data_IF_451607937428
#
_entry.id   IF_451607937428
#
_cell.length_a   1.000
_cell.length_b   1.000
_cell.length_c   1.000
_cell.angle_alpha   90.00
_cell.angle_beta   90.00
_cell.angle_gamma   90.00
#
_symmetry.space_group_name_H-M   'P 1'
#
loop_
_entity.id
_entity.type
_entity.pdbx_description
1 polymer ?
#
# COMPACT_ATOMS: atom_id res chain seq x y z
N UNK A 1 -21.65 -34.48 -47.63
CA UNK A 1 -22.75 -33.60 -46.82
C UNK A 1 -21.48 -32.83 -46.08
N UNK A 2 -20.96 -31.99 -46.10
CA UNK A 2 -21.37 -30.47 -46.41
C UNK A 2 -22.02 -30.33 -44.58
N UNK A 3 -21.29 -29.52 -43.51
CA UNK A 3 -20.71 -28.10 -44.14
C UNK A 3 -21.07 -27.46 -42.86
N UNK A 4 -20.03 -26.23 -42.18
CA UNK A 4 -19.94 -25.35 -42.16
C UNK A 4 -19.38 -24.51 -40.91
N UNK A 5 -18.41 -24.63 -41.17
CA UNK A 5 -17.34 -23.19 -41.11
C UNK A 5 -18.14 -22.06 -39.78
N UNK A 6 -16.55 -21.78 -39.00
CA UNK A 6 -16.54 -20.71 -38.14
C UNK A 6 -16.22 -19.46 -38.32
N UNK A 7 -16.89 -18.62 -38.13
CA UNK A 7 -16.33 -17.17 -38.51
C UNK A 7 -15.64 -16.61 -37.27
N UNK A 8 -13.85 -16.09 -37.45
CA UNK A 8 -13.69 -15.35 -37.09
C UNK A 8 -13.80 -14.24 -37.50
N UNK A 9 -13.52 -13.13 -36.40
CA UNK A 9 -13.53 -11.57 -36.31
C UNK A 9 -12.38 -11.11 -36.58
N UNK A 10 -11.85 -10.79 -38.02
CA UNK A 10 -10.51 -10.19 -37.89
C UNK A 10 -10.87 -8.63 -37.72
N UNK A 11 -10.17 -7.62 -37.07
CA UNK A 11 -10.10 -6.58 -37.06
C UNK A 11 -9.35 -5.83 -37.64
N UNK A 12 -9.67 -4.98 -38.74
CA UNK A 12 -9.12 -4.56 -39.76
C UNK A 12 -8.08 -3.10 -39.28
N UNK A 13 -7.10 -2.95 -39.34
CA UNK A 13 -6.34 -1.81 -39.18
C UNK A 13 -6.98 -1.12 -40.62
N UNK A 14 -7.22 0.56 -40.84
CA UNK A 14 -6.60 1.42 -41.61
C UNK A 14 -6.04 2.58 -40.87
N UNK A 15 -4.82 2.30 -41.70
CA UNK A 15 -4.00 3.52 -41.89
C UNK A 15 -4.38 4.54 -42.33
N UNK A 16 -4.60 5.56 -42.23
CA UNK A 16 -4.45 7.09 -42.29
C UNK A 16 -3.34 7.94 -41.80
N UNK A 17 -2.21 8.54 -42.28
CA UNK A 17 -1.33 9.35 -41.13
C UNK A 17 -1.73 10.80 -41.45
N UNK A 18 -1.25 11.63 -40.73
CA UNK A 18 -0.66 12.67 -40.78
C UNK A 18 0.50 13.16 -39.45
N UNK A 19 1.69 13.60 -39.83
CA UNK A 19 2.52 14.47 -39.15
C UNK A 19 2.45 15.45 -38.25
N UNK A 20 2.13 15.62 -37.62
CA UNK A 20 2.67 17.30 -36.64
C UNK A 20 3.72 17.21 -35.57
N UNK A 21 4.97 17.63 -35.92
CA UNK A 21 5.68 17.79 -35.10
C UNK A 21 5.87 19.11 -33.91
N UNK A 22 5.43 18.33 -32.70
CA UNK A 22 5.71 19.34 -31.47
C UNK A 22 6.69 18.74 -30.78
N UNK A 23 7.75 19.11 -30.18
CA UNK A 23 8.42 18.26 -29.02
C UNK A 23 8.20 19.26 -27.89
N UNK A 24 7.69 18.10 -27.03
CA UNK A 24 7.54 18.63 -25.77
C UNK A 24 8.28 17.69 -24.80
N UNK A 25 8.18 18.23 -23.54
CA UNK A 25 9.37 17.16 -22.54
C UNK A 25 8.39 15.67 -22.18
N UNK A 26 9.59 15.16 -22.02
CA UNK A 26 9.66 12.99 -21.90
C UNK A 26 8.35 13.19 -20.99
N UNK A 27 7.36 12.26 -21.20
CA UNK A 27 6.36 11.85 -20.73
C UNK A 27 6.80 10.73 -20.17
N UNK A 28 7.36 10.44 -18.60
CA UNK A 28 7.11 9.69 -17.58
C UNK A 28 6.09 8.13 -18.40
N UNK A 29 7.09 7.18 -18.86
CA UNK A 29 6.04 5.82 -19.31
C UNK A 29 5.60 5.34 -18.34
N UNK A 30 4.10 5.52 -17.86
CA UNK A 30 3.55 4.97 -16.70
C UNK A 30 3.17 3.21 -16.98
N UNK A 31 3.45 2.14 -16.06
CA UNK A 31 3.72 0.97 -15.89
C UNK A 31 2.34 0.17 -17.05
N UNK A 32 2.36 -0.46 -17.68
CA UNK A 32 1.41 -1.15 -18.87
C UNK A 32 0.16 -1.36 -17.86
N UNK A 33 -0.09 -1.82 -16.39
CA UNK A 33 -1.08 -1.87 -16.15
C UNK A 33 -2.00 -0.65 -15.86
N UNK A 34 -1.68 0.25 -15.22
CA UNK A 34 -2.11 1.53 -15.14
C UNK A 34 -2.33 2.78 -15.95
N UNK A 35 -1.92 2.06 -17.10
CA UNK A 35 -2.09 2.83 -18.54
C UNK A 35 -3.27 1.99 -19.05
N UNK A 36 -3.81 0.84 -18.89
CA UNK A 36 -4.55 -0.21 -19.18
C UNK A 36 -5.93 0.32 -18.61
N UNK A 37 -5.77 0.67 -17.04
CA UNK A 37 -7.23 0.62 -16.46
C UNK A 37 -7.40 2.27 -16.80
N UNK A 38 -6.81 3.10 -17.36
CA UNK A 38 -6.94 4.64 -17.77
C UNK A 38 -7.42 4.74 -19.20
N UNK A 39 -7.34 2.99 -19.91
CA UNK A 39 -7.65 3.26 -21.16
C UNK A 39 -9.43 2.60 -21.41
N UNK A 40 -9.76 2.07 -20.23
CA UNK A 40 -10.85 1.67 -20.51
C UNK A 40 -11.64 3.02 -20.53
N UNK A 41 -12.58 3.30 -21.39
CA UNK A 41 -13.89 4.28 -20.95
C UNK A 41 -15.29 3.80 -20.23
N UNK A 42 -15.46 4.41 -18.90
CA UNK A 42 -16.56 3.59 -18.46
C UNK A 42 -17.59 3.32 -19.53
N UNK A 43 -18.13 1.79 -19.42
CA UNK A 43 -19.45 1.20 -20.17
C UNK A 43 -20.52 2.68 -20.07
N UNK A 44 -21.14 3.26 -21.33
CA UNK A 44 -22.34 3.58 -21.66
C UNK A 44 -23.22 3.34 -20.38
N UNK A 45 -23.49 2.49 -19.70
CA UNK A 45 -24.62 2.22 -18.72
C UNK A 45 -23.96 2.39 -17.69
N UNK A 46 -22.53 2.65 -17.24
CA UNK A 46 -22.52 3.52 -15.61
C UNK A 46 -22.87 5.04 -15.51
N UNK A 47 -23.07 5.65 -16.83
CA UNK A 47 -23.43 6.68 -16.40
C UNK A 47 -25.16 6.85 -16.55
N UNK A 48 -25.78 6.14 -16.58
CA UNK A 48 -27.19 6.22 -16.27
C UNK A 48 -27.53 6.05 -15.11
N UNK A 49 -27.00 5.60 -14.07
CA UNK A 49 -27.22 5.93 -12.31
C UNK A 49 -26.88 7.08 -12.18
N UNK A 50 -28.07 8.14 -11.80
CA UNK A 50 -27.41 9.74 -11.25
C UNK A 50 -26.89 9.65 -10.13
N UNK A 51 -27.05 8.31 -9.14
CA UNK A 51 -26.43 8.10 -8.05
C UNK A 51 -24.56 7.65 -7.61
N UNK A 52 -24.32 7.80 -8.84
CA UNK A 52 -22.99 6.85 -8.75
C UNK A 52 -21.79 8.38 -9.09
N UNK A 53 -21.32 8.82 -7.94
CA UNK A 53 -20.55 10.00 -7.87
C UNK A 53 -19.22 9.25 -7.04
N UNK A 54 -17.75 9.47 -7.47
CA UNK A 54 -16.78 9.46 -7.60
C UNK A 54 -16.49 8.56 -6.10
N UNK A 55 -16.56 6.92 -6.80
CA UNK A 55 -16.26 6.52 -5.29
C UNK A 55 -17.66 6.28 -4.09
N UNK A 56 -18.69 6.46 -4.37
CA UNK A 56 -20.01 6.76 -3.86
C UNK A 56 -20.99 6.37 -4.52
N UNK A 57 -21.82 5.27 -3.59
CA UNK A 57 -23.11 5.37 -4.53
C UNK A 57 -24.36 4.96 -3.67
N UNK A 58 -25.53 5.62 -3.25
CA UNK A 58 -26.38 5.36 -2.77
C UNK A 58 -27.78 4.12 -3.34
N UNK A 59 -28.45 3.72 -2.48
CA UNK A 59 -29.60 2.69 -2.88
C UNK A 59 -30.50 3.54 -3.21
N UNK A 60 -31.23 3.15 -4.34
CA UNK A 60 -32.57 4.28 -3.69
C UNK A 60 -33.68 4.24 -3.15
N UNK A 61 -34.42 4.84 -2.85
CA UNK A 61 -35.66 4.90 -1.66
C UNK A 61 -36.01 3.60 -1.80
N UNK A 62 -36.32 3.26 -0.48
CA UNK A 62 -37.72 2.36 -0.52
C UNK A 62 -38.86 3.09 -0.92
N UNK A 63 -39.83 2.39 -1.02
CA UNK A 63 -41.46 2.68 -1.69
C UNK A 63 -41.95 3.07 0.16
N UNK A 64 -41.64 3.20 1.05
CA UNK A 64 -41.95 3.44 2.13
C UNK A 64 -41.88 4.88 2.74
N UNK A 65 -40.93 5.55 1.79
CA UNK A 65 -40.78 6.96 2.51
C UNK A 65 -39.82 6.76 3.23
N UNK A 66 -39.14 6.33 3.80
CA UNK A 66 -38.43 6.46 5.20
C UNK A 66 -36.78 6.94 4.28
N UNK A 67 -36.36 7.72 4.68
CA UNK A 67 -34.88 8.32 4.35
C UNK A 67 -34.05 7.32 4.66
N UNK A 68 -33.69 5.92 4.29
CA UNK A 68 -33.03 5.10 4.73
C UNK A 68 -32.07 5.36 3.16
N UNK A 69 -31.48 6.29 3.39
CA UNK A 69 -30.33 6.43 2.30
C UNK A 69 -28.94 5.58 2.68
N UNK A 70 -28.93 4.29 2.30
CA UNK A 70 -27.93 3.52 2.52
C UNK A 70 -26.44 4.00 1.57
N UNK A 71 -25.23 4.77 2.40
CA UNK A 71 -24.54 5.02 1.46
C UNK A 71 -23.36 3.73 1.08
N UNK A 72 -22.68 3.46 0.16
CA UNK A 72 -21.56 2.57 0.20
C UNK A 72 -20.78 3.53 -0.67
N UNK A 73 -19.36 2.55 -0.14
CA UNK A 73 -18.08 3.75 -0.87
C UNK A 73 -18.06 2.28 -2.04
N UNK A 74 -17.54 2.82 -3.20
CA UNK A 74 -16.55 1.99 -4.39
C UNK A 74 -15.45 2.21 -4.33
N UNK A 75 -14.58 1.55 -4.67
CA UNK A 75 -13.14 1.69 -5.44
C UNK A 75 -13.40 1.94 -6.79
N UNK A 76 -12.96 3.14 -7.89
CA UNK A 76 -13.44 2.98 -9.05
C UNK A 76 -11.64 2.53 -9.86
N UNK A 77 -10.63 1.87 -9.24
CA UNK A 77 -9.51 1.88 -9.56
C UNK A 77 -9.68 0.55 -10.15
N UNK A 78 -10.63 -0.35 -9.88
CA UNK A 78 -9.96 -2.00 -10.38
C UNK A 78 -11.57 -1.52 -11.15
N UNK A 79 -11.55 -1.56 -12.68
CA UNK A 79 -12.74 -2.30 -13.89
C UNK A 79 -13.31 -3.16 -13.43
N UNK A 80 -15.01 -3.42 -13.00
CA UNK A 80 -15.05 -4.68 -13.25
C UNK A 80 -15.33 -5.72 -11.90
N UNK A 81 -14.78 -4.99 -11.03
CA UNK A 81 -14.90 -5.56 -9.39
C UNK A 81 -15.17 -3.90 -8.87
N UNK A 82 -15.91 -4.11 -7.36
CA UNK A 82 -16.23 -3.79 -6.82
C UNK A 82 -16.65 -3.73 -5.53
N UNK A 83 -15.60 -3.31 -4.20
CA UNK A 83 -16.05 -3.63 -3.01
C UNK A 83 -16.69 -2.38 -2.38
N UNK A 84 -18.12 -2.41 -1.58
CA UNK A 84 -18.97 -1.91 -0.77
C UNK A 84 -19.21 -1.97 0.32
N UNK A 85 -18.68 -0.93 1.09
CA UNK A 85 -18.54 -0.76 2.84
C UNK A 85 -20.03 0.27 2.94
N UNK A 86 -20.87 -0.41 3.73
CA UNK A 86 -21.90 0.63 4.38
C UNK A 86 -21.13 1.53 5.10
N UNK A 87 -22.00 2.92 5.02
CA UNK A 87 -21.28 3.60 5.89
C UNK A 87 -22.90 4.30 6.62
N UNK A 88 -22.26 4.25 8.05
CA UNK A 88 -23.11 4.92 9.11
C UNK A 88 -22.97 6.72 8.94
N UNK A 89 -21.61 6.82 9.40
CA UNK A 89 -21.60 8.53 9.20
C UNK A 89 -19.84 8.55 8.67
N UNK A 90 -20.07 9.85 8.70
CA UNK A 90 -18.62 10.52 7.88
C UNK A 90 -18.18 11.79 8.92
N UNK A 91 -16.58 10.86 9.54
CA UNK A 91 -16.68 11.26 10.23
C UNK A 91 -15.55 12.74 9.99
N UNK A 92 -14.95 12.60 8.88
CA UNK A 92 -13.99 13.16 7.98
C UNK A 92 -13.68 13.32 6.65
N UNK A 93 -13.58 14.56 6.27
CA UNK A 93 -13.47 14.53 4.93
C UNK A 93 -12.70 16.15 4.32
N UNK A 94 -11.62 16.00 3.73
CA UNK A 94 -11.21 17.37 3.51
C UNK A 94 -9.52 16.60 2.36
N UNK A 95 -9.42 17.63 1.41
CA UNK A 95 -8.39 17.37 0.60
C UNK A 95 -6.97 17.89 0.94
N UNK A 96 -5.89 17.37 1.41
CA UNK A 96 -4.39 17.64 1.68
C UNK A 96 -4.00 18.48 0.56
N UNK A 97 -2.71 19.02 0.67
CA UNK A 97 -2.03 19.16 -1.35
C UNK A 97 -1.97 18.13 -1.55
N UNK A 98 -1.88 16.94 -1.66
CA UNK A 98 -1.17 15.74 -1.86
C UNK A 98 -2.55 14.99 -2.29
N UNK A 99 -3.40 14.39 -1.34
CA UNK A 99 -4.82 13.87 -1.52
C UNK A 99 -5.67 13.64 -1.20
N UNK A 100 -7.35 13.57 -1.54
CA UNK A 100 -8.05 13.35 -0.81
C UNK A 100 -8.29 12.14 0.97
N UNK A 101 -8.28 13.26 1.76
CA UNK A 101 -8.60 11.94 2.88
C UNK A 101 -10.23 12.03 3.35
N UNK A 102 -10.13 11.07 3.48
CA UNK A 102 -11.58 10.57 3.58
C UNK A 102 -11.69 9.41 5.39
N UNK A 103 -12.27 9.86 6.28
CA UNK A 103 -12.46 8.96 7.76
C UNK A 103 -14.19 9.08 7.71
N UNK A 104 -14.67 7.44 7.48
CA UNK A 104 -16.04 7.37 8.08
C UNK A 104 -16.34 6.17 8.81
N UNK A 105 -17.34 6.10 9.63
CA UNK A 105 -17.46 5.17 10.07
C UNK A 105 -18.45 4.00 9.93
N UNK A 106 -17.84 2.72 9.71
CA UNK A 106 -18.96 1.77 8.96
C UNK A 106 -19.60 0.78 9.58
N UNK A 107 -21.07 -0.10 9.53
CA UNK A 107 -21.55 -1.40 9.61
C UNK A 107 -20.82 -1.88 10.50
N UNK A 108 -19.61 -3.09 9.74
CA UNK A 108 -18.93 -3.79 10.24
C UNK A 108 -17.57 -3.90 10.43
N UNK A 109 -16.73 -2.69 9.53
CA UNK A 109 -15.39 -2.54 9.97
C UNK A 109 -14.95 -1.58 10.46
N UNK A 110 -15.85 -1.37 11.43
CA UNK A 110 -15.18 0.05 12.73
C UNK A 110 -14.99 1.40 11.74
N UNK A 111 -14.02 2.39 12.30
CA UNK A 111 -14.01 3.52 11.25
C UNK A 111 -12.89 2.74 10.19
N UNK A 112 -12.81 3.52 8.95
CA UNK A 112 -12.24 3.34 7.81
C UNK A 112 -11.34 4.48 7.71
N UNK A 113 -10.09 4.04 7.39
CA UNK A 113 -9.64 5.34 5.90
C UNK A 113 -9.41 5.01 4.82
N UNK A 114 -9.58 6.49 4.22
CA UNK A 114 -9.57 6.12 2.91
C UNK A 114 -8.79 7.28 2.41
N UNK A 115 -7.86 6.92 1.36
CA UNK A 115 -6.97 8.25 0.42
C UNK A 115 -7.47 7.99 -0.71
N UNK A 116 -7.83 9.41 -1.87
CA UNK A 116 -8.14 9.46 -2.59
C UNK A 116 -9.29 8.21 -3.53
N UNK A 117 -10.24 7.79 -2.44
CA UNK A 117 -11.12 6.45 -3.36
C UNK A 117 -10.50 5.50 -2.69
N UNK A 118 -9.13 5.09 -2.21
CA UNK A 118 -8.86 3.84 -2.15
C UNK A 118 -9.03 3.35 -0.29
N UNK A 119 -9.28 2.24 -0.16
CA UNK A 119 -9.31 2.05 1.53
C UNK A 119 -7.51 1.62 1.91
N UNK A 120 -7.61 2.34 2.78
CA UNK A 120 -6.47 2.12 3.33
C UNK A 120 -6.00 1.25 4.63
N UNK A 121 -6.78 1.46 5.55
CA UNK A 121 -7.18 0.85 6.73
C UNK A 121 -8.69 0.86 7.35
N UNK A 122 -8.71 -0.49 8.17
CA UNK A 122 -10.18 -0.46 9.18
C UNK A 122 -9.71 -0.90 10.61
N UNK A 123 -10.64 -0.31 11.37
CA UNK A 123 -10.64 -0.63 12.96
C UNK A 123 -10.30 -2.35 12.69
N UNK A 124 -10.80 -2.79 11.90
CA UNK A 124 -11.09 -4.66 11.97
C UNK A 124 -10.00 -5.56 11.52
N UNK A 125 -9.47 -4.68 10.78
CA UNK A 125 -8.61 -5.82 9.69
C UNK A 125 -6.91 -5.27 9.39
N UNK A 126 -7.08 -4.10 9.97
CA UNK A 126 -5.53 -3.33 10.03
C UNK A 126 -4.70 -4.15 10.31
N UNK A 127 -4.94 -4.48 11.28
CA UNK A 127 -3.77 -5.59 11.81
C UNK A 127 -2.95 -6.72 10.91
N UNK A 128 -3.67 -7.28 10.51
CA UNK A 128 -3.23 -8.42 8.72
C UNK A 128 -2.15 -7.76 8.07
N UNK A 129 -1.79 -6.56 7.91
CA UNK A 129 -1.44 -5.79 7.26
C UNK A 129 0.02 -5.39 8.11
N UNK A 130 -0.65 -4.59 9.29
CA UNK A 130 0.38 -3.54 10.19
C UNK A 130 1.75 -5.10 10.37
N UNK A 131 1.36 -5.74 11.08
CA UNK A 131 1.91 -7.08 11.61
C UNK A 131 2.90 -7.73 10.65
N UNK A 132 2.08 -7.54 9.52
CA UNK A 132 3.11 -8.54 8.42
C UNK A 132 4.60 -8.00 7.77
N UNK A 133 4.06 -6.63 7.35
CA UNK A 133 4.65 -5.43 6.81
C UNK A 133 6.00 -5.49 7.71
N UNK A 134 5.48 -5.10 8.94
CA UNK A 134 6.51 -4.88 10.14
C UNK A 134 7.24 -6.05 10.71
N UNK A 135 6.81 -7.34 10.64
CA UNK A 135 7.39 -8.40 11.32
C UNK A 135 8.28 -9.52 10.63
N UNK A 136 7.52 -9.13 9.55
CA UNK A 136 8.64 -10.15 8.21
C UNK A 136 10.08 -9.79 7.91
N UNK A 137 10.34 -8.33 7.79
CA UNK A 137 11.70 -8.24 7.88
C UNK A 137 12.35 -7.87 8.85
N UNK A 138 11.82 -7.95 10.21
CA UNK A 138 12.49 -7.81 11.59
C UNK A 138 12.89 -8.94 12.54
N UNK A 139 11.76 -9.90 11.98
CA UNK A 139 11.79 -11.22 12.35
C UNK A 139 13.06 -11.90 11.65
N UNK A 140 13.56 -11.66 10.50
CA UNK A 140 14.22 -12.44 9.22
C UNK A 140 15.77 -11.93 10.25
N UNK A 141 15.93 -11.13 10.76
CA UNK A 141 17.54 -9.99 10.90
C UNK A 141 17.63 -10.06 12.54
N UNK A 142 18.88 -10.68 12.71
CA UNK A 142 19.40 -10.73 14.30
C UNK A 142 19.51 -8.90 14.97
N UNK A 143 18.87 -8.76 15.58
CA UNK A 143 18.75 -8.08 16.88
C UNK A 143 19.06 -6.27 15.74
N UNK A 144 17.88 -6.19 14.95
CA UNK A 144 18.03 -4.49 14.23
C UNK A 144 18.06 -3.54 15.06
N UNK A 145 18.53 -2.35 14.38
CA UNK A 145 19.21 -1.48 15.57
C UNK A 145 18.42 0.14 15.02
N UNK A 146 18.62 0.06 13.66
CA UNK A 146 17.99 0.86 13.03
C UNK A 146 16.76 0.43 11.97
N UNK A 147 16.08 1.66 11.55
CA UNK A 147 14.78 1.27 11.24
C UNK A 147 14.42 2.58 10.17
N UNK A 148 13.93 2.48 9.28
CA UNK A 148 13.49 3.60 8.32
C UNK A 148 12.22 2.64 7.56
N UNK A 149 10.59 3.77 7.93
CA UNK A 149 9.78 3.59 7.67
C UNK A 149 9.60 4.84 6.28
N UNK A 150 8.85 4.26 5.11
CA UNK A 150 8.66 5.30 4.19
C UNK A 150 7.59 5.43 3.94
N UNK A 151 6.61 6.60 4.26
CA UNK A 151 5.13 6.43 4.52
C UNK A 151 4.67 5.68 5.77
N UNK A 152 3.29 5.41 5.72
CA UNK A 152 3.33 4.79 7.08
C UNK A 152 2.78 6.07 8.30
N UNK A 153 1.89 6.64 7.94
CA UNK A 153 1.25 8.26 8.54
C UNK A 153 0.56 7.97 9.26
N UNK A 154 -0.48 5.86 8.98
CA UNK A 154 -1.48 5.82 10.05
C UNK A 154 -0.90 5.70 11.69
N UNK A 155 0.78 5.03 11.77
CA UNK A 155 1.28 4.80 12.69
C UNK A 155 2.06 3.32 13.07
N UNK A 156 0.53 2.52 12.31
CA UNK A 156 0.21 1.29 12.75
C UNK A 156 1.72 0.50 12.41
N UNK A 157 2.45 1.07 11.35
CA UNK A 157 3.87 -0.23 11.23
C UNK A 157 4.53 0.68 12.87
N UNK A 158 4.86 1.82 13.06
CA UNK A 158 5.22 2.29 13.87
C UNK A 158 5.15 1.70 15.61
N UNK A 159 4.25 1.09 15.51
CA UNK A 159 3.27 0.54 16.52
C UNK A 159 3.66 -1.27 16.75
N UNK A 160 3.83 -1.51 15.41
CA UNK A 160 4.92 -2.73 14.98
C UNK A 160 6.03 -2.64 15.47
N UNK A 161 7.13 -1.97 15.47
CA UNK A 161 8.43 -1.98 15.15
C UNK A 161 8.67 -1.51 16.40
N UNK A 162 7.73 -0.96 17.58
CA UNK A 162 8.11 -0.19 18.47
C UNK A 162 8.01 -1.87 19.78
N UNK A 163 7.42 -2.41 19.25
CA UNK A 163 7.59 -3.96 20.04
C UNK A 163 9.38 -4.91 19.59
N UNK A 164 9.89 -4.70 19.02
CA UNK A 164 11.37 -5.05 19.05
C UNK A 164 12.04 -4.32 20.10
N UNK A 165 12.69 -4.75 20.80
CA UNK A 165 13.31 -4.30 21.92
C UNK A 165 14.74 -3.71 21.37
N UNK A 166 15.06 -4.54 20.22
CA UNK A 166 16.30 -4.05 19.48
C UNK A 166 16.59 -3.13 18.95
N UNK A 167 15.61 -2.34 18.59
CA UNK A 167 15.30 -1.12 18.00
C UNK A 167 15.68 0.04 18.83
N UNK A 168 16.34 0.76 18.56
CA UNK A 168 17.28 1.99 19.01
C UNK A 168 16.90 3.27 18.48
N UNK A 169 16.54 3.30 17.03
CA UNK A 169 16.08 4.30 16.37
C UNK A 169 15.28 3.82 14.99
N UNK A 170 13.87 4.74 14.91
CA UNK A 170 12.57 4.56 14.37
C UNK A 170 13.00 5.90 13.45
N UNK A 171 13.71 5.95 12.18
CA UNK A 171 13.06 7.12 11.48
C UNK A 171 11.86 6.70 10.06
N UNK A 172 10.93 8.19 10.50
CA UNK A 172 9.67 7.80 9.27
C UNK A 172 9.92 8.95 9.03
N UNK A 173 9.78 9.01 7.22
CA UNK A 173 9.24 9.71 6.86
C UNK A 173 7.60 9.78 5.79
N UNK A 174 7.12 10.66 6.04
CA UNK A 174 5.54 11.09 5.98
C UNK A 174 5.68 12.28 4.94
N UNK A 175 5.10 12.17 4.16
CA UNK A 175 4.94 13.35 2.87
C UNK A 175 3.67 14.31 3.84
N UNK A 176 2.80 13.72 3.51
CA UNK A 176 1.53 13.87 4.29
C UNK A 176 1.13 14.56 5.50
N UNK A 177 1.53 15.17 6.19
CA UNK A 177 0.98 15.98 7.49
C UNK A 177 -0.79 15.43 7.46
N UNK A 178 -1.41 15.77 7.15
CA UNK A 178 -3.24 15.33 6.83
C UNK A 178 -3.13 14.35 7.29
N UNK A 179 -2.88 13.45 7.01
CA UNK A 179 -2.58 12.02 7.47
C UNK A 179 -2.39 11.36 8.30
N UNK A 180 -1.06 11.93 9.31
CA UNK A 180 -0.82 11.83 10.61
C UNK A 180 -1.47 12.58 11.61
N UNK A 181 -2.41 13.86 11.42
CA UNK A 181 -3.20 14.30 12.17
C UNK A 181 -4.40 13.74 12.25
N UNK A 182 -5.31 13.49 10.92
CA UNK A 182 -6.06 12.67 11.31
C UNK A 182 -6.10 11.12 11.71
N UNK A 183 -5.10 10.35 11.44
CA UNK A 183 -4.60 8.75 12.29
C UNK A 183 -4.61 9.36 13.82
N UNK A 184 -3.74 10.33 14.13
CA UNK A 184 -4.15 10.64 15.59
C UNK A 184 -4.98 10.96 16.18
N UNK A 185 -6.03 11.72 15.80
CA UNK A 185 -7.67 11.90 15.96
C UNK A 185 -8.40 10.64 16.02
N UNK A 186 -8.72 9.73 14.83
CA UNK A 186 -9.59 9.19 14.59
C UNK A 186 -9.25 7.49 15.10
N UNK A 187 -7.72 7.35 15.05
CA UNK A 187 -6.97 5.82 15.38
C UNK A 187 -5.95 5.58 15.85
N UNK A 188 -6.13 6.51 17.26
CA UNK A 188 -4.81 6.35 18.33
C UNK A 188 -4.50 4.76 18.75
N UNK A 189 -5.06 4.14 18.35
CA UNK A 189 -4.37 3.01 18.57
C UNK A 189 -3.37 2.38 18.02
N UNK A 190 -3.65 3.11 16.61
CA UNK A 190 -2.51 3.01 15.40
C UNK A 190 -1.60 4.08 16.13
N UNK A 191 -1.99 5.12 15.84
CA UNK A 191 -1.23 6.22 15.85
C UNK A 191 -0.34 6.33 16.90
N UNK A 192 -0.47 5.95 18.08
CA UNK A 192 0.38 5.46 19.52
C UNK A 192 1.95 5.03 19.42
N UNK A 193 1.90 4.36 17.79
CA UNK A 193 3.50 4.25 17.60
C UNK A 193 4.58 5.51 17.30
N UNK A 194 4.04 6.97 17.10
CA UNK A 194 4.57 8.04 17.11
C UNK A 194 4.37 8.67 18.30
N UNK A 195 4.23 7.63 19.56
CA UNK A 195 4.60 8.82 20.95
C UNK A 195 5.95 7.52 21.35
N UNK A 196 6.69 6.84 20.08
CA UNK A 196 7.55 5.95 21.12
C UNK A 196 8.83 7.03 20.80
N UNK A 197 9.53 6.98 21.96
CA UNK A 197 10.47 8.12 22.10
C UNK A 197 11.75 7.40 21.13
N UNK A 198 11.65 6.47 20.53
CA UNK A 198 13.14 6.24 19.36
C UNK A 198 12.42 6.97 18.34
N UNK A 199 11.28 7.05 18.03
CA UNK A 199 11.09 7.28 16.68
C UNK A 199 10.79 9.02 16.52
N UNK A 200 11.90 9.21 15.18
CA UNK A 200 12.12 10.53 14.70
C UNK A 200 10.67 10.23 13.17
N UNK A 201 10.02 11.53 13.50
CA UNK A 201 9.47 11.61 12.29
C UNK A 201 9.87 13.15 11.35
N UNK A 202 9.97 12.43 9.66
CA UNK A 202 10.24 13.65 9.04
C UNK A 202 9.28 13.60 7.99
N UNK A 203 8.57 14.92 7.87
CA UNK A 203 7.51 15.44 7.31
C UNK A 203 8.23 16.09 6.07
N UNK A 204 7.97 15.23 4.49
CA UNK A 204 8.30 15.65 3.69
C UNK A 204 8.51 14.43 2.28
N UNK A 205 8.98 14.61 1.47
CA UNK A 205 9.49 13.87 0.56
C UNK A 205 10.30 12.63 0.67
N UNK A 206 10.48 11.36 0.61
CA UNK A 206 10.94 10.54 0.98
C UNK A 206 12.15 9.82 -0.21
N UNK A 207 11.96 10.48 -1.36
CA UNK A 207 13.29 10.59 -2.38
C UNK A 207 13.91 11.84 -1.41
N UNK A 208 14.06 12.37 -1.55
CA UNK A 208 14.49 13.45 -1.44
C UNK A 208 15.46 13.33 0.33
N UNK A 209 14.70 12.74 1.18
CA UNK A 209 15.09 12.11 2.67
C UNK A 209 16.40 11.36 2.33
N UNK A 210 16.18 9.96 1.40
CA UNK A 210 17.21 9.05 1.45
C UNK A 210 18.37 9.39 0.51
N UNK A 211 18.15 10.44 -0.48
CA UNK A 211 19.16 11.01 -0.58
C UNK A 211 20.38 11.77 0.01
N UNK A 212 20.17 12.08 1.15
CA UNK A 212 20.87 12.57 2.33
C UNK A 212 21.06 11.22 3.29
N UNK A 213 20.18 10.42 3.27
CA UNK A 213 20.08 9.30 4.05
C UNK A 213 22.08 8.73 4.15
N UNK A 214 22.98 8.39 5.06
CA UNK A 214 24.34 7.95 4.74
C UNK A 214 24.23 6.69 4.58
N UNK A 215 25.17 5.79 3.53
CA UNK A 215 24.65 4.62 3.18
C UNK A 215 24.97 3.77 4.70
N UNK A 216 24.56 2.42 4.14
CA UNK A 216 24.67 1.41 5.56
C UNK A 216 23.93 1.59 6.72
N UNK A 217 22.86 2.87 6.89
CA UNK A 217 22.69 3.64 8.23
C UNK A 217 21.46 2.18 8.65
N UNK A 218 21.00 1.51 7.92
CA UNK A 218 19.43 1.19 8.44
C UNK A 218 19.59 -0.53 7.61
N UNK A 219 19.54 -1.08 9.06
CA UNK A 219 19.18 -2.47 9.53
C UNK A 219 18.10 -2.83 8.42
N UNK A 220 16.72 -2.49 8.46
CA UNK A 220 15.59 -2.52 7.99
C UNK A 220 15.13 -1.26 7.66
N UNK A 221 14.61 -1.44 6.25
CA UNK A 221 13.87 -0.34 5.75
C UNK A 221 12.42 -0.94 5.26
N UNK A 222 11.34 -0.11 5.83
CA UNK A 222 9.76 -0.50 5.33
C UNK A 222 9.36 0.57 4.49
N UNK A 223 8.74 0.35 3.53
CA UNK A 223 8.16 0.91 2.39
C UNK A 223 6.65 0.53 2.44
N UNK A 224 6.21 1.15 3.01
CA UNK A 224 4.50 1.83 3.52
C UNK A 224 3.80 2.20 2.95
N UNK A 225 3.96 2.64 1.42
CA UNK A 225 3.69 3.71 0.44
C UNK A 225 1.83 3.63 -0.17
N UNK A 226 1.02 4.57 0.25
CA UNK A 226 -0.06 4.38 -1.15
C UNK A 226 0.48 4.11 -2.48
N UNK A 227 -0.89 3.24 -3.15
CA UNK A 227 -0.89 3.23 -4.65
C UNK A 227 -0.06 3.85 -5.37
N UNK A 228 0.91 3.32 -6.35
CA UNK A 228 1.90 4.35 -6.96
C UNK A 228 1.07 5.49 -8.17
N UNK A 229 0.34 6.37 -7.67
CA UNK A 229 -0.08 7.23 -8.24
C UNK A 229 0.35 8.83 -8.03
N UNK A 230 0.38 9.74 -8.68
CA UNK A 230 1.00 10.85 -8.49
C UNK A 230 2.54 11.17 -7.73
N UNK A 231 2.53 11.66 -6.41
CA UNK A 231 3.83 11.29 -6.04
C UNK A 231 4.63 9.95 -5.59
N UNK A 232 3.64 9.02 -5.41
CA UNK A 232 4.39 7.72 -5.14
C UNK A 232 4.53 7.08 -6.41
N UNK A 233 4.82 7.46 -7.81
CA UNK A 233 4.76 7.02 -8.57
C UNK A 233 6.15 6.68 -8.71
N UNK A 234 7.44 7.84 -8.10
CA UNK A 234 8.98 7.54 -8.11
C UNK A 234 9.57 6.42 -7.63
N UNK A 235 8.28 5.67 -6.33
CA UNK A 235 8.62 4.71 -4.95
C UNK A 235 8.83 3.44 -5.72
N UNK A 236 8.03 3.08 -7.64
CA UNK A 236 7.94 1.66 -8.16
C UNK A 236 9.22 2.14 -9.02
N UNK A 237 10.08 2.93 -8.85
CA UNK A 237 11.07 3.39 -9.72
C UNK A 237 12.53 2.27 -10.09
N UNK A 238 13.33 1.74 -10.72
CA UNK A 238 14.55 1.66 -10.19
C UNK A 238 15.69 2.50 -9.14
N UNK A 239 15.87 3.75 -9.88
CA UNK A 239 16.81 4.78 -8.77
C UNK A 239 16.22 4.56 -7.12
N UNK A 240 14.69 4.57 -7.17
CA UNK A 240 14.58 4.68 -5.58
C UNK A 240 14.94 3.61 -4.99
N UNK A 241 15.03 1.59 -5.90
CA UNK A 241 15.36 0.37 -5.19
C UNK A 241 16.70 1.00 -5.08
N UNK A 242 17.64 1.79 -5.45
CA UNK A 242 19.29 1.59 -5.49
C UNK A 242 19.43 2.28 -4.69
N UNK A 243 18.75 3.83 -4.27
CA UNK A 243 18.72 4.68 -2.88
C UNK A 243 19.02 3.73 -1.42
N UNK A 244 17.69 3.39 -1.63
CA UNK A 244 17.14 1.77 -0.66
C UNK A 244 18.10 1.20 -0.08
N UNK A 245 18.99 0.30 -1.37
CA UNK A 245 20.24 -0.63 -1.40
C UNK A 245 21.06 -0.01 -0.54
N UNK A 246 21.20 1.22 -1.11
CA UNK A 246 22.29 2.26 -0.39
C UNK A 246 22.49 2.55 1.09
N UNK A 247 21.16 3.17 1.53
CA UNK A 247 20.89 2.93 2.53
C UNK A 247 21.50 1.87 3.76
N UNK A 248 20.89 0.78 3.00
CA UNK A 248 20.58 -0.50 4.06
C UNK A 248 22.17 -0.78 4.34
N UNK A 249 22.40 -1.27 5.29
CA UNK A 249 23.84 -2.11 5.55
C UNK A 249 24.09 -3.06 5.08
N UNK A 250 24.95 -3.79 4.83
CA UNK A 250 25.09 -4.94 4.44
C UNK A 250 24.75 -5.68 5.10
N UNK A 251 23.63 -6.90 4.65
CA UNK A 251 22.53 -8.04 4.94
C UNK A 251 21.46 -7.22 5.69
N UNK A 252 21.25 -5.85 5.45
CA UNK A 252 19.91 -5.19 5.77
C UNK A 252 19.00 -5.99 4.87
N UNK A 253 17.66 -5.41 4.95
CA UNK A 253 16.19 -5.63 4.69
C UNK A 253 15.63 -5.22 4.00
N UNK A 254 14.74 -5.27 3.10
CA UNK A 254 13.98 -4.15 2.24
C UNK A 254 12.41 -5.14 2.90
N UNK A 255 11.36 -4.68 3.15
CA UNK A 255 10.22 -4.49 2.88
C UNK A 255 9.23 -3.73 2.14
N UNK A 256 9.27 -4.24 0.87
CA UNK A 256 8.32 -3.11 0.14
C UNK A 256 6.56 -3.38 -0.19
N UNK A 257 5.84 -2.83 0.45
CA UNK A 257 3.74 -3.28 -0.45
C UNK A 257 4.34 -3.35 -1.81
N UNK A 258 3.66 -4.00 -2.28
CA UNK A 258 3.46 -4.57 -3.35
C UNK A 258 2.01 -5.15 -3.54
N UNK A 259 1.10 -4.74 -3.64
CA UNK A 259 0.25 -5.09 -4.44
C UNK A 259 -0.77 -6.39 -4.54
N UNK A 260 -1.75 -6.76 -4.90
CA UNK A 260 -2.15 -8.21 -5.25
C UNK A 260 -1.41 -8.79 -6.42
N UNK A 261 -1.63 -9.96 -5.76
CA UNK A 261 -1.46 -11.01 -7.23
C UNK A 261 -2.02 -11.41 -8.07
N UNK A 262 -3.03 -11.44 -7.40
CA UNK A 262 -4.59 -11.16 -8.45
C UNK A 262 -4.59 -10.03 -9.34
N UNK A 263 -4.17 -9.18 -9.23
CA UNK A 263 -4.43 -7.77 -9.58
C UNK A 263 -3.40 -7.33 -10.57
N UNK A 264 -2.26 -7.71 -10.00
CA UNK A 264 -0.81 -6.46 -10.32
C UNK A 264 0.07 -7.34 -10.46
N UNK A 265 -0.12 -8.79 -11.20
CA UNK A 265 1.04 -9.79 -11.38
C UNK A 265 2.43 -9.15 -12.44
N UNK A 266 1.79 -7.71 -13.17
CA UNK A 266 2.94 -7.74 -14.08
C UNK A 266 3.81 -6.75 -13.32
N UNK A 267 2.87 -5.87 -12.49
CA UNK A 267 3.63 -4.83 -11.72
C UNK A 267 5.02 -5.41 -10.64
N UNK A 268 3.82 -6.37 -10.52
CA UNK A 268 4.34 -7.42 -8.99
C UNK A 268 6.24 -7.65 -9.95
N UNK A 269 6.38 -8.45 -11.11
CA UNK A 269 7.33 -9.31 -12.05
C UNK A 269 8.28 -7.78 -12.03
N UNK A 270 7.75 -6.68 -12.14
CA UNK A 270 8.52 -5.56 -12.86
C UNK A 270 9.12 -5.02 -11.39
N UNK A 271 8.84 -5.18 -10.80
CA UNK A 271 9.33 -4.37 -8.70
C UNK A 271 10.76 -5.67 -8.86
N UNK A 272 9.74 -7.00 -8.87
CA UNK A 272 10.76 -8.22 -8.60
C UNK A 272 11.97 -8.03 -9.54
N UNK A 273 11.80 -8.04 -10.81
CA UNK A 273 13.10 -7.71 -11.50
C UNK A 273 14.23 -6.50 -11.34
N UNK A 274 13.53 -5.51 -11.17
CA UNK A 274 14.17 -4.49 -10.45
C UNK A 274 15.06 -4.55 -9.23
N UNK A 275 14.10 -5.11 -8.58
CA UNK A 275 14.94 -5.93 -6.94
C UNK A 275 15.92 -6.70 -7.35
N UNK A 276 15.84 -7.87 -7.90
CA UNK A 276 16.73 -8.68 -8.48
C UNK A 276 17.99 -8.48 -8.99
N UNK A 277 18.20 -7.12 -9.88
CA UNK A 277 19.07 -6.26 -10.18
C UNK A 277 19.69 -5.67 -9.10
N UNK A 278 18.93 -4.69 -7.90
CA UNK A 278 19.49 -3.98 -7.25
C UNK A 278 20.33 -4.71 -6.24
N UNK A 279 19.40 -5.88 -5.41
CA UNK A 279 19.39 -6.45 -4.47
C UNK A 279 20.51 -7.87 -4.42
N UNK A 280 21.77 -7.55 -3.98
CA UNK A 280 22.54 -8.97 -4.22
C UNK A 280 22.29 -9.79 -3.23
N UNK A 281 21.38 -10.04 -2.14
CA UNK A 281 21.35 -11.12 -1.69
C UNK A 281 20.19 -11.47 -1.83
N UNK A 282 18.79 -12.12 -1.41
CA UNK A 282 17.76 -12.84 -1.71
C UNK A 282 16.20 -12.18 -2.05
N UNK A 283 15.84 -12.34 -3.02
CA UNK A 283 14.51 -11.42 -3.25
C UNK A 283 13.29 -12.13 -3.27
N UNK A 284 12.10 -12.10 -2.26
CA UNK A 284 11.09 -12.93 -2.48
C UNK A 284 9.86 -12.04 -2.45
N UNK A 285 8.83 -12.68 -2.18
CA UNK A 285 7.12 -12.20 -2.58
C UNK A 285 6.73 -12.95 -1.70
N UNK A 286 6.03 -12.30 -0.24
CA UNK A 286 4.69 -12.69 0.57
C UNK A 286 3.73 -12.21 0.10
N UNK A 287 2.96 -12.73 1.19
CA UNK A 287 0.93 -11.83 1.02
C UNK A 287 0.54 -12.26 2.17
N UNK A 288 -0.70 -11.63 2.59
CA UNK A 288 -1.57 -11.94 3.66
C UNK A 288 -2.47 -11.68 3.17
N UNK A 289 -4.00 -12.06 3.87
CA UNK A 289 -5.38 -11.61 3.66
C UNK A 289 -5.57 -10.77 4.49
N UNK A 290 -5.61 -9.44 3.60
CA UNK A 290 -6.91 -7.93 3.83
C UNK A 290 -8.30 -8.22 3.51
N UNK A 291 -9.42 -8.01 4.56
CA UNK A 291 -10.36 -8.59 3.81
C UNK A 291 -11.16 -7.33 2.88
N UNK A 292 -10.64 -5.96 3.27
CA UNK A 292 -11.08 -4.75 2.80
C UNK A 292 -10.19 -4.34 1.62
N UNK A 293 -9.49 -4.98 1.33
CA UNK A 293 -8.44 -4.99 0.63
C UNK A 293 -9.01 -5.63 -1.16
N UNK A 294 -9.08 -4.54 -2.23
CA UNK A 294 -8.87 -5.31 -3.42
C UNK A 294 -8.66 -6.57 -3.61
N UNK A 295 -9.09 -7.94 -3.71
CA UNK A 295 -9.12 -9.38 -4.59
C UNK A 295 -8.96 -9.69 -2.79
N UNK A 296 -9.07 -8.92 -1.57
CA UNK A 296 -8.89 -9.27 -0.27
C UNK A 296 -7.53 -9.60 0.01
N UNK A 297 -6.56 -9.62 -0.54
CA UNK A 297 -4.90 -10.00 -0.51
C UNK A 297 -4.05 -8.81 -0.78
N UNK A 298 -3.10 -8.49 -0.09
CA UNK A 298 -1.76 -7.72 -0.14
C UNK A 298 -0.53 -8.39 -0.26
N UNK A 299 0.42 -8.16 -1.07
CA UNK A 299 1.91 -8.34 -0.82
C UNK A 299 3.06 -7.83 -0.55
N UNK A 300 3.74 -8.32 -0.42
CA UNK A 300 5.02 -7.68 -0.16
C UNK A 300 6.15 -8.49 -0.91
N UNK A 301 7.11 -7.47 -1.39
CA UNK A 301 8.27 -7.95 -2.20
C UNK A 301 9.30 -7.56 -0.79
N UNK A 302 9.95 -8.83 -0.39
CA UNK A 302 11.52 -8.82 0.81
C UNK A 302 12.57 -9.06 -0.12
N UNK A 303 13.60 -8.61 0.04
CA UNK A 303 15.03 -8.25 -0.09
C UNK A 303 15.99 -7.89 1.17
N UNK A 304 17.56 -8.39 0.28
CA UNK A 304 18.40 -8.34 1.18
C UNK A 304 19.54 -8.17 0.55
N UNK A 305 20.15 -6.65 1.07
CA UNK A 305 21.50 -6.64 0.57
C UNK A 305 22.74 -7.76 0.64
N UNK A 306 23.77 -7.44 0.00
CA UNK A 306 24.95 -8.96 -0.14
C UNK A 306 25.19 -9.02 1.50
N UNK A 307 25.79 -9.84 2.15
CA UNK A 307 26.06 -9.59 3.30
C UNK A 307 25.66 -10.99 3.96
N UNK A 308 25.82 -11.76 5.06
CA UNK A 308 24.93 -12.64 5.93
C UNK A 308 23.39 -13.09 5.05
N UNK A 309 23.37 -14.50 4.76
CA UNK A 309 22.06 -14.54 4.21
C UNK A 309 20.76 -14.61 5.17
N UNK A 310 19.89 -14.34 4.60
CA UNK A 310 18.55 -13.51 5.48
C UNK A 310 17.95 -14.58 4.78
N UNK A 311 16.95 -15.67 5.76
CA UNK A 311 16.34 -16.70 5.45
C UNK A 311 14.40 -15.73 6.25
N UNK A 312 13.92 -15.49 5.14
CA UNK A 312 12.33 -14.90 5.18
C UNK A 312 11.52 -16.02 5.78
N UNK A 313 11.78 -17.16 5.54
CA UNK A 313 10.55 -18.35 6.02
C UNK A 313 11.00 -18.60 7.64
N UNK A 314 12.14 -18.56 8.17
CA UNK A 314 12.44 -19.11 9.40
C UNK A 314 13.14 -18.16 10.03
N UNK A 315 11.63 -17.53 11.13
CA UNK A 315 11.99 -16.16 11.78
C UNK A 315 12.90 -16.45 12.76
N UNK A 316 14.31 -15.40 13.08
CA UNK A 316 15.45 -15.98 14.00
C UNK A 316 14.77 -15.12 15.21
N UNK A 317 14.04 -14.44 15.23
CA UNK A 317 13.47 -13.18 16.39
C UNK A 317 12.24 -12.93 16.42
N UNK A 318 11.52 -14.47 16.97
CA UNK A 318 9.87 -14.42 16.60
C UNK A 318 9.30 -13.28 18.05
N UNK A 319 8.19 -12.81 17.44
CA UNK A 319 7.46 -12.11 18.07
C UNK A 319 7.29 -12.22 19.68
N UNK A 320 6.92 -13.43 19.96
CA UNK A 320 6.57 -14.20 21.10
C UNK A 320 7.98 -14.02 22.15
N UNK A 321 8.97 -13.90 21.93
CA UNK A 321 10.23 -14.02 22.43
C UNK A 321 10.77 -12.37 23.12
N UNK A 322 10.22 -11.32 22.45
CA UNK A 322 10.05 -10.23 22.30
C UNK A 322 8.78 -9.51 23.23
N UNK A 323 7.86 -10.08 23.47
CA UNK A 323 6.95 -9.16 24.42
C UNK A 323 7.19 -9.92 25.48
N UNK A 324 8.01 -10.67 25.61
CA UNK A 324 8.44 -10.74 27.36
C UNK A 324 7.28 -11.07 28.67
N UNK A 325 6.77 -11.54 29.39
CA UNK A 325 5.63 -11.69 29.95
C UNK A 325 4.50 -10.70 30.30
N UNK A 326 4.73 -9.86 30.18
CA UNK A 326 3.92 -8.18 30.64
C UNK A 326 2.87 -7.69 29.59
N UNK A 327 2.98 -8.39 28.60
CA UNK A 327 1.40 -8.16 27.64
C UNK A 327 0.51 -9.37 26.90
N UNK A 328 0.29 -9.97 27.43
CA UNK A 328 -1.07 -11.07 27.28
C UNK A 328 -2.36 -10.25 26.71
N UNK A 329 -2.62 -9.04 27.28
CA UNK A 329 -3.53 -7.85 26.24
C UNK A 329 -3.08 -7.38 25.03
N UNK A 330 -1.91 -7.23 24.56
CA UNK A 330 -1.41 -6.83 23.31
C UNK A 330 -0.90 -8.00 22.15
N UNK A 331 -1.12 -9.31 22.60
CA UNK A 331 -0.47 -10.46 21.55
C UNK A 331 -1.07 -9.68 20.08
N UNK A 332 -0.07 -10.75 19.06
CA UNK A 332 0.22 -10.34 17.73
C UNK A 332 -1.90 -11.32 17.29
N UNK A 333 -2.02 -10.66 16.89
CA UNK A 333 -3.15 -11.32 16.10
C UNK A 333 -3.33 -11.89 14.68
N UNK A 334 -2.37 -12.01 14.07
CA UNK A 334 -2.08 -12.67 12.47
C UNK A 334 -0.92 -13.31 12.96
N UNK A 335 0.07 -13.03 13.19
CA UNK A 335 1.56 -14.14 13.88
C UNK A 335 1.39 -14.72 14.68
N UNK A 336 0.21 -15.55 14.85
CA UNK A 336 0.22 -17.12 15.53
C UNK A 336 0.35 -18.14 15.05
N UNK A 337 1.78 -18.59 15.66
CA UNK A 337 2.83 -19.67 15.11
C UNK A 337 2.77 -20.40 15.84
#
# INVERSE_FOLDING_TARGET
MEGDAGRGLECQKTMDGKESNASGPDKAVLPSCCLKARACDPEPDAKSHSTVCSGWFSKPRSPSGEDDRVLYFNNPMWPGEAHSIKVEEILFKERSEYQEVLVFKSSSYGKVLVLDGIVQLTDKDECAYQEMIAHLPLCSIKSPKNVLVVGGGDGGVLREISRHNSVELIDICEIDKMVIDVSKKFFPELAIGFEDPRVKLHVGDAVEFLRHAPEGKYDAIIVDSSDPVGPAQELVEKPFFETLARALRPGGVLCNMAESMWLHTHLIQDIIAICRETFKGSVHYAWTSVPTYPSGVIGFVLCSTEGPPVDFLNPINPIEKLDGAASISQGTKVLQF
#
